data_IF_744825901672
#
_entry.id   IF_744825901672
#
_cell.length_a   1.000
_cell.length_b   1.000
_cell.length_c   1.000
_cell.angle_alpha   90.00
_cell.angle_beta   90.00
_cell.angle_gamma   90.00
#
_symmetry.space_group_name_H-M   'P 1'
#
loop_
_entity.id
_entity.type
_entity.pdbx_description
1 polymer ?
#
# COMPACT_ATOMS: atom_id res chain seq x y z
N UNK A 1 -20.95 9.58 18.76
CA UNK A 1 -20.66 8.71 17.63
C UNK A 1 -21.74 7.84 16.92
N UNK A 2 -22.49 8.27 15.57
CA UNK A 2 -23.63 7.47 15.02
C UNK A 2 -23.30 6.51 14.17
N UNK A 3 -23.54 5.44 14.44
CA UNK A 3 -23.42 4.37 14.02
C UNK A 3 -24.04 4.46 12.59
N UNK A 4 -22.79 3.83 11.70
CA UNK A 4 -23.64 3.92 10.11
C UNK A 4 -24.53 3.15 9.93
N UNK A 5 -25.18 2.83 9.37
CA UNK A 5 -26.36 2.63 9.03
C UNK A 5 -25.85 1.36 8.11
N UNK A 6 -26.27 -0.35 8.72
CA UNK A 6 -25.79 -1.51 8.01
C UNK A 6 -24.65 -1.45 7.04
N UNK A 7 -25.77 -1.12 5.61
CA UNK A 7 -25.63 -1.44 4.44
C UNK A 7 -24.27 -0.30 4.09
N UNK A 8 -24.27 1.00 4.49
CA UNK A 8 -23.21 1.92 4.71
C UNK A 8 -21.92 1.16 5.42
N UNK A 9 -21.89 0.38 6.63
CA UNK A 9 -20.84 -0.08 7.27
C UNK A 9 -20.62 -1.24 6.11
N UNK A 10 -21.28 -2.12 5.40
CA UNK A 10 -20.82 -3.25 4.56
C UNK A 10 -19.93 -2.40 3.75
N UNK A 11 -20.53 -1.65 3.34
CA UNK A 11 -19.76 -0.94 1.80
C UNK A 11 -18.12 -0.42 2.61
N UNK A 12 -18.21 -0.02 3.51
CA UNK A 12 -17.04 1.02 3.98
C UNK A 12 -16.28 0.09 4.22
N UNK A 13 -16.64 -1.30 4.68
CA UNK A 13 -15.32 -2.30 5.25
C UNK A 13 -14.74 -2.82 3.60
N UNK A 14 -15.89 -3.15 2.66
CA UNK A 14 -15.32 -3.83 1.51
C UNK A 14 -14.31 -2.80 0.82
N UNK A 15 -14.39 -1.24 0.48
CA UNK A 15 -13.87 -0.55 0.42
C UNK A 15 -11.87 -0.46 1.08
N UNK A 16 -12.16 -0.33 1.87
CA UNK A 16 -10.85 -0.84 3.05
C UNK A 16 -10.30 -2.24 2.38
N UNK A 17 -10.94 -2.73 2.58
CA UNK A 17 -10.57 -4.46 2.21
C UNK A 17 -10.05 -4.09 1.15
N UNK A 18 -10.68 -3.84 -0.34
CA UNK A 18 -10.36 -3.83 -1.90
C UNK A 18 -8.95 -2.97 -1.81
N UNK A 19 -8.66 -1.67 -0.95
CA UNK A 19 -7.95 -0.62 -0.75
C UNK A 19 -6.57 -1.50 -0.25
N UNK A 20 -7.00 -2.32 0.39
CA UNK A 20 -5.82 -2.78 1.14
C UNK A 20 -5.38 -3.93 0.23
N UNK A 21 -6.21 -4.69 0.00
CA UNK A 21 -5.70 -6.16 -1.06
C UNK A 21 -4.79 -5.11 -3.03
N UNK A 22 -5.50 -3.97 -2.95
CA UNK A 22 -4.95 -3.44 -4.20
C UNK A 22 -3.89 -2.90 -4.05
N UNK A 23 -3.53 -2.21 -3.25
CA UNK A 23 -1.48 -1.40 -2.86
C UNK A 23 -0.97 -2.68 -2.48
N UNK A 24 -1.63 -3.44 -1.74
CA UNK A 24 -0.34 -4.64 -1.44
C UNK A 24 -0.23 -5.31 -2.36
N UNK A 25 -1.04 -5.47 -3.45
CA UNK A 25 -0.53 -6.90 -4.75
C UNK A 25 0.32 -5.79 -5.81
N UNK A 26 -0.46 -4.21 -5.87
CA UNK A 26 0.49 -3.33 -6.46
C UNK A 26 2.08 -3.22 -6.12
N UNK A 27 2.07 -3.04 -4.67
CA UNK A 27 3.51 -2.87 -4.30
C UNK A 27 4.11 -3.99 -4.28
N UNK A 28 3.60 -5.51 -3.92
CA UNK A 28 4.37 -6.89 -4.24
C UNK A 28 4.82 -6.72 -5.72
N UNK A 29 3.92 -6.53 -6.86
CA UNK A 29 4.16 -6.35 -8.15
C UNK A 29 4.80 -5.43 -8.93
N UNK A 30 5.29 -4.43 -8.15
CA UNK A 30 6.10 -3.17 -8.60
C UNK A 30 7.35 -3.96 -7.95
N UNK A 31 7.67 -3.66 -6.68
CA UNK A 31 8.64 -4.54 -5.92
C UNK A 31 9.54 -5.51 -6.62
N UNK A 32 8.73 -6.41 -7.27
CA UNK A 32 9.67 -7.94 -8.26
C UNK A 32 9.56 -7.41 -9.68
N UNK A 33 8.94 -7.06 -10.31
CA UNK A 33 8.69 -6.02 -11.40
C UNK A 33 9.31 -4.98 -11.67
N UNK A 34 10.29 -4.16 -10.37
CA UNK A 34 11.09 -2.69 -10.16
C UNK A 34 11.36 -2.50 -11.44
N UNK A 35 12.50 -3.25 -12.34
CA UNK A 35 13.20 -2.95 -13.25
C UNK A 35 12.88 -3.58 -14.84
N UNK A 36 11.68 -3.67 -14.96
CA UNK A 36 11.38 -4.46 -16.12
C UNK A 36 10.21 -3.72 -17.27
N UNK A 37 10.73 -1.79 -17.06
CA UNK A 37 9.86 -1.20 -18.13
C UNK A 37 8.48 -0.95 -17.66
N UNK A 38 7.91 -1.33 -16.61
CA UNK A 38 6.34 -1.25 -16.18
C UNK A 38 5.81 0.29 -16.01
N UNK A 39 6.68 1.30 -16.57
CA UNK A 39 6.35 2.55 -16.47
C UNK A 39 5.02 3.21 -16.50
N UNK A 40 4.40 2.82 -17.22
CA UNK A 40 2.74 2.93 -16.95
C UNK A 40 2.04 2.44 -16.50
N UNK A 41 2.18 0.79 -16.04
CA UNK A 41 1.67 0.77 -15.31
C UNK A 41 1.76 0.89 -13.52
N UNK A 42 2.78 1.21 -13.32
CA UNK A 42 2.80 1.92 -11.90
C UNK A 42 2.25 3.41 -12.11
N UNK A 43 2.32 4.07 -13.12
CA UNK A 43 1.74 5.58 -13.45
C UNK A 43 0.29 5.56 -13.16
N UNK A 44 -0.15 4.26 -13.91
CA UNK A 44 -1.71 3.99 -13.49
C UNK A 44 -1.83 3.59 -12.25
N UNK A 45 -1.13 3.22 -11.89
CA UNK A 45 -1.41 2.30 -10.33
C UNK A 45 -0.94 3.84 -8.94
N UNK A 46 -0.50 4.91 -9.29
CA UNK A 46 -0.31 5.97 -8.51
C UNK A 46 -1.35 6.69 -8.56
N UNK A 47 -1.95 6.96 -10.36
CA UNK A 47 -3.65 7.43 -10.15
C UNK A 47 -4.55 6.59 -9.09
N UNK A 48 -5.09 4.86 -9.29
CA UNK A 48 -5.97 4.37 -8.68
C UNK A 48 -5.89 4.08 -7.50
N UNK A 49 -4.87 3.85 -6.64
CA UNK A 49 -4.81 3.52 -5.58
C UNK A 49 -5.04 4.89 -4.41
N UNK A 50 -4.66 6.32 -4.73
CA UNK A 50 -5.21 7.29 -3.94
C UNK A 50 -6.56 7.52 -3.97
N UNK A 51 -7.03 6.94 -5.34
CA UNK A 51 -9.28 6.97 -5.83
C UNK A 51 -9.64 6.10 -4.17
N UNK A 52 -8.71 4.63 -4.58
CA UNK A 52 -10.01 3.78 -4.38
C UNK A 52 -9.42 4.26 -2.62
N UNK A 53 -8.17 4.71 -2.05
CA UNK A 53 -7.90 4.79 -0.69
C UNK A 53 -8.38 5.65 0.58
N UNK A 54 -8.56 7.06 -0.18
CA UNK A 54 -9.81 8.31 -0.35
C UNK A 54 -11.09 8.10 -0.37
N UNK A 55 -12.08 7.15 -1.21
CA UNK A 55 -12.91 6.68 -1.15
C UNK A 55 -13.40 5.64 -0.13
N UNK A 56 -12.44 4.45 0.52
CA UNK A 56 -12.22 3.76 1.38
C UNK A 56 -12.51 4.85 3.01
N UNK A 57 -12.27 5.77 2.93
CA UNK A 57 -12.22 6.96 4.32
C UNK A 57 -13.07 8.19 3.85
N UNK A 58 -13.85 8.07 3.25
CA UNK A 58 -14.94 9.31 2.93
C UNK A 58 -15.81 8.26 2.92
N UNK A 59 -16.37 7.12 2.72
CA UNK A 59 -17.19 6.53 2.96
C UNK A 59 -17.34 6.05 4.53
N UNK A 60 -18.59 6.01 5.35
CA UNK A 60 -18.36 5.51 6.59
C UNK A 60 -18.79 4.34 6.99
N UNK A 61 -17.86 3.83 7.92
CA UNK A 61 -18.14 2.40 8.42
C UNK A 61 -17.27 2.64 9.85
N UNK A 62 -17.48 1.22 10.58
CA UNK A 62 -17.04 1.03 11.95
C UNK A 62 -15.71 1.06 12.11
N UNK A 63 -15.22 0.48 11.36
CA UNK A 63 -13.45 -0.10 11.29
C UNK A 63 -12.72 1.07 11.12
N UNK A 64 -13.42 2.59 10.78
CA UNK A 64 -12.74 3.50 10.45
C UNK A 64 -13.23 5.01 11.15
N UNK A 65 -13.91 5.11 12.31
CA UNK A 65 -15.12 5.86 12.95
C UNK A 65 -14.40 7.02 13.55
N UNK A 66 -12.88 7.31 13.51
CA UNK A 66 -12.26 8.64 13.84
C UNK A 66 -11.97 9.11 12.44
N UNK A 67 -11.29 10.48 12.55
CA UNK A 67 -10.42 11.20 11.94
C UNK A 67 -8.88 10.85 11.66
N UNK A 68 -8.62 10.07 12.83
CA UNK A 68 -7.43 9.97 13.58
C UNK A 68 -7.41 8.25 13.13
N UNK A 69 -8.49 7.43 13.02
CA UNK A 69 -8.04 5.99 12.53
C UNK A 69 -8.15 6.22 10.89
N UNK A 70 -8.59 7.23 10.03
CA UNK A 70 -8.66 6.89 8.70
C UNK A 70 -7.42 7.86 8.16
N UNK A 71 -6.17 8.76 9.18
CA UNK A 71 -5.63 9.40 8.59
C UNK A 71 -4.36 8.51 9.23
N UNK A 72 -4.64 7.37 10.11
CA UNK A 72 -3.19 6.14 10.35
C UNK A 72 -3.36 5.10 9.34
N UNK A 73 -5.20 5.01 8.50
CA UNK A 73 -5.04 3.46 7.89
C UNK A 73 -4.63 4.30 6.19
N UNK A 74 -4.19 5.65 5.99
CA UNK A 74 -3.66 6.21 4.43
C UNK A 74 -2.25 6.27 4.78
N UNK A 75 -1.78 6.32 6.36
CA UNK A 75 -0.43 6.41 6.80
C UNK A 75 0.09 4.71 6.70
N UNK A 76 -0.49 3.73 7.01
CA UNK A 76 -0.39 2.44 7.03
C UNK A 76 -0.39 1.94 5.46
N UNK A 77 -1.26 2.39 4.65
CA UNK A 77 -0.98 1.85 3.60
C UNK A 77 -0.11 2.70 2.56
N UNK A 78 0.12 3.69 2.68
CA UNK A 78 1.59 4.18 2.20
C UNK A 78 2.88 3.75 2.86
N UNK A 79 3.15 4.06 3.45
CA UNK A 79 4.79 2.99 4.51
C UNK A 79 3.98 1.62 4.02
N UNK A 80 3.14 0.36 3.83
CA UNK A 80 3.20 -0.46 3.88
C UNK A 80 3.41 -0.72 2.22
N UNK A 81 2.75 0.02 1.56
CA UNK A 81 3.59 0.51 0.28
C UNK A 81 4.90 0.06 0.05
N UNK A 82 5.50 1.06 0.79
CA UNK A 82 7.19 1.50 0.40
C UNK A 82 7.60 -0.16 0.80
N UNK A 83 7.53 -0.54 2.09
CA UNK A 83 8.00 -1.81 2.78
C UNK A 83 8.01 -3.03 1.43
N UNK A 84 6.87 -3.41 1.46
CA UNK A 84 6.31 -4.35 0.50
C UNK A 84 7.07 -4.21 -0.90
N UNK A 85 6.94 -3.04 -1.09
CA UNK A 85 7.74 -2.93 -2.84
C UNK A 85 9.37 -2.83 -2.20
N UNK A 86 9.94 -1.96 -1.28
CA UNK A 86 11.37 -2.95 -1.05
C UNK A 86 11.95 -3.86 -0.64
N UNK A 87 11.10 -4.70 0.54
CA UNK A 87 11.09 -6.06 0.34
C UNK A 87 10.79 -6.85 -1.30
N UNK A 88 10.31 -6.54 -1.54
CA UNK A 88 10.04 -7.47 -3.15
C UNK A 88 11.14 -7.46 -3.71
N UNK A 89 11.68 -6.54 -4.43
CA UNK A 89 12.96 -5.77 -4.93
C UNK A 89 14.06 -6.52 -4.67
N UNK A 90 14.17 -7.02 -3.16
CA UNK A 90 15.38 -7.70 -2.85
C UNK A 90 15.27 -9.02 -3.16
N UNK A 91 14.11 -9.57 -3.35
CA UNK A 91 13.67 -11.05 -3.97
C UNK A 91 15.32 -11.37 -5.10
N UNK A 92 15.25 -10.41 -6.36
CA UNK A 92 16.64 -10.87 -6.96
C UNK A 92 17.44 -10.38 -6.75
N UNK A 93 18.22 -9.12 -5.64
CA UNK A 93 19.44 -8.96 -5.37
C UNK A 93 19.54 -9.41 -4.19
N UNK A 94 18.93 -10.32 -3.17
CA UNK A 94 19.37 -10.66 -2.32
C UNK A 94 20.66 -10.75 -1.77
N UNK A 95 21.13 -10.20 -0.38
CA UNK A 95 22.58 -9.90 0.32
C UNK A 95 22.80 -11.55 0.62
N UNK A 96 24.06 -11.53 0.61
CA UNK A 96 24.58 -12.92 1.55
C UNK A 96 24.77 -13.16 2.58
N UNK A 97 23.84 -12.25 3.43
CA UNK A 97 23.93 -12.01 4.93
C UNK A 97 22.76 -11.23 5.30
N UNK A 98 22.24 -10.96 6.38
CA UNK A 98 21.52 -10.43 6.79
C UNK A 98 21.82 -8.88 7.10
N UNK A 99 23.51 -8.20 7.45
CA UNK A 99 23.82 -7.27 7.27
C UNK A 99 23.49 -6.12 5.51
N UNK A 100 24.07 -7.25 4.73
CA UNK A 100 23.56 -6.93 3.59
C UNK A 100 22.74 -6.68 2.86
N UNK A 101 21.27 -7.59 3.49
CA UNK A 101 20.28 -7.43 3.39
C UNK A 101 19.23 -6.36 3.74
N UNK A 102 19.93 -6.33 4.72
CA UNK A 102 19.50 -4.91 5.79
C UNK A 102 19.75 -3.73 4.72
N UNK A 103 20.74 -3.32 4.38
CA UNK A 103 21.59 -1.91 3.60
C UNK A 103 21.21 -2.30 2.10
N UNK A 104 21.00 -3.22 2.08
CA UNK A 104 19.99 -3.18 0.55
C UNK A 104 18.60 -3.07 0.73
N UNK A 105 17.37 -3.31 1.51
CA UNK A 105 16.36 -2.81 1.91
C UNK A 105 16.55 -1.15 1.56
N UNK A 106 17.29 -0.93 3.22
CA UNK A 106 17.40 0.92 3.36
C UNK A 106 17.59 1.31 2.05
N UNK A 107 18.49 1.10 1.17
CA UNK A 107 18.75 1.42 -0.28
C UNK A 107 17.32 1.61 -1.05
N UNK A 108 16.88 0.98 -1.08
CA UNK A 108 15.58 0.65 -1.57
C UNK A 108 14.47 1.32 -1.27
N UNK A 109 14.62 2.11 0.03
CA UNK A 109 13.44 2.40 0.79
C UNK A 109 14.00 3.79 0.16
N UNK A 110 15.21 4.47 0.42
CA UNK A 110 15.97 5.61 0.06
C UNK A 110 15.82 6.35 -1.48
N UNK A 111 16.21 5.09 -2.49
CA UNK A 111 16.20 5.56 -4.22
C UNK A 111 15.24 4.83 -4.76
N UNK A 112 14.67 4.37 -3.97
CA UNK A 112 13.50 3.13 -4.75
C UNK A 112 13.71 1.58 -5.31
N UNK A 113 13.58 0.92 -5.29
CA UNK A 113 14.01 -0.74 -5.87
C UNK A 113 14.81 -1.11 -6.79
N UNK A 114 15.13 -0.16 -7.92
CA UNK A 114 15.99 0.24 -8.29
C UNK A 114 16.25 1.87 -8.68
#
# INVERSE_FOLDING_TARGET
>A
MQAAPMKADLIGHVLAFSALIFIASGAAYFGVASCGGYVWHKQMFCYVAPVIAISAVIVPGNRLPSFGSRVAFLLALLVGYFVIEAVGSMIYFGGENWREYGNLFIRALEYGPC
#
